data_IF_833410594082
#
_entry.id   IF_833410594082
#
_cell.length_a   1.000
_cell.length_b   1.000
_cell.length_c   1.000
_cell.angle_alpha   90.00
_cell.angle_beta   90.00
_cell.angle_gamma   90.00
#
_symmetry.space_group_name_H-M   'P 1'
#
loop_
_entity.id
_entity.type
_entity.pdbx_description
1 polymer ?
#
# COMPACT_ATOMS: atom_id res chain seq x y z
N UNK A 1 8.11 -17.66 5.42
CA UNK A 1 6.44 -17.05 4.81
C UNK A 1 6.25 -17.90 4.00
N UNK A 2 4.47 -18.49 4.09
CA UNK A 2 3.95 -19.04 3.26
C UNK A 2 2.41 -18.88 2.96
N UNK A 3 2.54 -17.99 1.49
CA UNK A 3 1.08 -16.97 1.52
C UNK A 3 0.99 -16.99 -0.49
N UNK A 4 -0.26 -17.00 -0.45
CA UNK A 4 -0.25 -16.57 -1.73
C UNK A 4 -0.95 -14.93 -1.93
N UNK A 5 -1.01 -14.87 -2.93
CA UNK A 5 -1.52 -13.17 -3.26
C UNK A 5 -2.36 -13.59 -4.60
N UNK A 6 -3.72 -12.93 -4.81
CA UNK A 6 -4.79 -12.88 -5.95
C UNK A 6 -4.45 -11.38 -6.71
N UNK A 7 -4.27 -11.60 -7.57
CA UNK A 7 -4.85 -10.59 -8.68
C UNK A 7 -6.40 -9.39 -8.23
N UNK A 8 -5.63 -8.16 -8.14
CA UNK A 8 -6.49 -7.10 -7.54
C UNK A 8 -6.70 -6.94 -6.26
N UNK A 9 -5.99 -8.13 -5.33
CA UNK A 9 -6.11 -7.69 -3.83
C UNK A 9 -5.48 -5.93 -3.10
N UNK A 10 -6.14 -5.62 -2.56
CA UNK A 10 -5.46 -4.82 -1.71
C UNK A 10 -5.24 -5.03 -0.65
N UNK A 11 -4.62 -5.23 0.48
CA UNK A 11 -3.64 -6.37 1.10
C UNK A 11 -2.37 -4.77 1.66
N UNK A 12 -2.71 -5.15 3.30
CA UNK A 12 -2.42 -4.17 4.21
C UNK A 12 -1.33 -5.21 4.72
N UNK A 13 -0.01 -4.76 4.57
CA UNK A 13 1.30 -5.47 5.36
C UNK A 13 1.23 -5.32 6.47
N UNK A 14 1.52 -5.05 8.06
CA UNK A 14 1.67 -4.64 8.90
C UNK A 14 2.40 -5.69 9.91
N UNK A 15 3.09 -4.92 11.03
CA UNK A 15 3.77 -5.47 11.77
C UNK A 15 4.96 -4.21 12.99
N UNK A 16 5.44 -5.24 13.87
CA UNK A 16 6.04 -4.01 14.42
C UNK A 16 8.04 -4.15 13.89
N UNK A 17 8.48 -2.69 14.18
CA UNK A 17 9.52 -2.56 13.14
C UNK A 17 10.42 -3.55 13.65
N UNK A 18 11.43 -4.30 12.60
CA UNK A 18 12.03 -5.53 12.67
C UNK A 18 11.71 -7.05 12.37
N UNK A 19 9.71 -6.72 12.12
CA UNK A 19 9.26 -8.05 11.97
C UNK A 19 9.61 -8.70 10.85
N UNK A 20 10.39 -8.09 9.32
CA UNK A 20 10.90 -8.90 8.71
C UNK A 20 9.80 -7.99 7.45
N UNK A 21 8.92 -6.74 7.17
CA UNK A 21 7.97 -6.50 6.20
C UNK A 21 8.77 -6.29 4.83
N UNK A 22 9.75 -5.00 5.30
CA UNK A 22 10.74 -4.57 4.33
C UNK A 22 11.22 -5.49 3.47
N UNK A 23 11.90 -6.77 4.05
CA UNK A 23 12.67 -7.82 3.67
C UNK A 23 11.63 -8.33 3.00
N UNK A 24 10.64 -8.78 2.92
CA UNK A 24 9.81 -9.62 2.57
C UNK A 24 9.05 -8.97 1.02
N UNK A 25 8.77 -7.50 1.01
CA UNK A 25 8.85 -6.62 0.21
C UNK A 25 9.91 -6.96 -0.89
N UNK A 26 10.71 -7.25 -0.42
CA UNK A 26 12.32 -6.72 -1.53
C UNK A 26 12.54 -8.53 -2.03
N UNK A 27 11.81 -9.55 -1.30
CA UNK A 27 11.85 -10.52 -2.18
C UNK A 27 10.34 -10.46 -2.72
N UNK A 28 9.62 -10.50 -2.83
CA UNK A 28 8.69 -10.32 -3.57
C UNK A 28 8.84 -9.41 -5.34
N UNK A 29 9.85 -8.17 -5.01
CA UNK A 29 10.00 -7.81 -6.43
C UNK A 29 11.39 -8.38 -6.86
N UNK A 30 12.05 -9.45 -5.76
CA UNK A 30 13.54 -9.72 -6.29
C UNK A 30 14.59 -9.06 -6.54
N UNK A 31 14.81 -7.96 -5.26
CA UNK A 31 15.57 -7.26 -4.98
C UNK A 31 16.90 -8.11 -3.95
N UNK A 32 15.87 -8.90 -2.90
CA UNK A 32 16.60 -9.65 -2.57
C UNK A 32 16.21 -11.35 -3.31
N UNK A 33 17.66 -12.09 -2.59
CA UNK A 33 17.38 -13.62 -3.22
C UNK A 33 16.72 -14.45 -1.86
N UNK A 34 15.80 -15.38 -1.82
CA UNK A 34 15.87 -16.20 -0.52
C UNK A 34 16.85 -16.99 -0.22
N UNK A 35 17.25 -17.49 0.71
CA UNK A 35 18.16 -18.65 1.62
C UNK A 35 17.88 -19.60 1.15
N UNK A 36 16.10 -20.04 1.67
CA UNK A 36 15.32 -20.88 1.14
C UNK A 36 14.06 -21.05 0.28
N UNK A 37 13.74 -21.95 -0.23
CA UNK A 37 12.11 -21.65 -0.46
C UNK A 37 12.00 -21.08 -1.86
N UNK A 38 10.69 -21.51 -2.35
CA UNK A 38 9.95 -20.49 -3.91
C UNK A 38 9.81 -19.62 -4.08
N UNK A 39 9.78 -18.40 -4.80
CA UNK A 39 8.50 -17.16 -5.13
C UNK A 39 8.11 -17.93 -6.62
N UNK A 40 6.91 -17.45 -6.37
CA UNK A 40 6.61 -17.77 -7.81
C UNK A 40 5.48 -16.83 -8.00
N UNK A 41 5.76 -16.36 -9.25
CA UNK A 41 4.70 -14.97 -10.00
C UNK A 41 3.95 -15.73 -11.34
N UNK A 42 3.12 -15.44 -11.37
CA UNK A 42 2.49 -16.24 -12.23
C UNK A 42 2.60 -17.49 -12.81
N UNK A 43 2.71 -18.18 -11.57
CA UNK A 43 3.12 -19.57 -11.72
C UNK A 43 4.65 -20.13 -12.17
N UNK A 44 5.15 -19.55 -12.47
CA UNK A 44 7.01 -19.32 -12.63
C UNK A 44 7.73 -18.88 -11.36
N UNK A 45 8.85 -20.04 -11.09
CA UNK A 45 9.33 -19.84 -9.97
C UNK A 45 10.64 -18.46 -10.45
N UNK A 46 10.69 -17.00 -9.88
CA UNK A 46 11.34 -16.71 -9.89
C UNK A 46 13.12 -16.57 -9.78
N UNK A 47 13.01 -18.01 -9.06
CA UNK A 47 14.41 -18.74 -9.38
C UNK A 47 15.22 -19.29 -10.56
N UNK A 48 14.11 -19.58 -10.98
CA UNK A 48 14.25 -20.62 -12.29
C UNK A 48 15.56 -20.48 -12.78
N UNK A 49 16.24 -21.14 -13.68
CA UNK A 49 17.26 -20.41 -14.93
C UNK A 49 16.96 -19.64 -15.70
N UNK A 50 17.05 -18.46 -16.36
CA UNK A 50 16.65 -18.00 -17.38
C UNK A 50 15.52 -17.27 -17.57
N UNK A 51 15.22 -16.95 -16.03
CA UNK A 51 13.90 -16.40 -15.71
C UNK A 51 14.37 -14.51 -15.57
N UNK A 52 13.99 -13.77 -16.03
CA UNK A 52 13.83 -12.58 -16.54
C UNK A 52 13.38 -11.33 -15.24
N UNK A 53 14.62 -11.17 -14.46
CA UNK A 53 14.23 -10.46 -13.60
C UNK A 53 13.88 -9.03 -13.52
N UNK A 54 13.88 -8.26 -14.80
CA UNK A 54 14.40 -7.18 -15.09
C UNK A 54 12.31 -6.87 -15.52
N UNK A 55 11.94 -8.12 -15.60
CA UNK A 55 10.16 -8.31 -16.20
C UNK A 55 9.67 -8.30 -14.90
N UNK A 56 10.52 -8.99 -13.88
CA UNK A 56 9.52 -8.91 -12.63
C UNK A 56 9.83 -7.55 -11.72
N UNK A 57 11.16 -7.14 -11.75
CA UNK A 57 10.88 -5.74 -11.09
C UNK A 57 10.02 -4.62 -12.29
N UNK A 58 9.71 -5.13 -13.33
CA UNK A 58 8.64 -4.13 -14.28
C UNK A 58 7.27 -4.53 -13.97
N UNK A 59 6.97 -5.94 -13.84
CA UNK A 59 5.58 -6.01 -12.78
C UNK A 59 5.16 -6.21 -11.53
N UNK A 60 5.91 -5.79 -10.95
CA UNK A 60 6.07 -6.05 -9.79
C UNK A 60 6.92 -4.67 -9.11
N UNK A 61 5.84 -3.11 -8.86
CA UNK A 61 6.49 -2.06 -8.69
C UNK A 61 6.60 -1.81 -7.10
N UNK A 62 7.45 -1.42 -6.23
CA UNK A 62 7.91 -1.09 -5.45
C UNK A 62 8.36 0.42 -5.11
N UNK A 63 7.31 1.15 -4.37
CA UNK A 63 7.90 2.45 -3.70
C UNK A 63 8.52 2.80 -2.51
N UNK A 64 9.60 3.16 -2.33
CA UNK A 64 10.40 3.01 -0.65
C UNK A 64 9.66 3.50 -0.43
N UNK A 65 10.09 3.51 1.15
CA UNK A 65 9.59 4.75 2.08
C UNK A 65 10.41 6.22 1.84
N UNK A 66 10.02 7.02 1.63
CA UNK A 66 10.16 8.45 1.53
C UNK A 66 10.54 8.78 0.49
N UNK A 67 9.78 8.13 -0.93
CA UNK A 67 10.18 7.62 -2.37
C UNK A 67 10.54 9.33 -2.92
N UNK A 68 10.16 10.58 -2.44
CA UNK A 68 10.70 11.67 -2.81
C UNK A 68 11.75 11.88 -3.04
N UNK A 69 12.83 11.15 -2.08
CA UNK A 69 14.50 11.45 -2.10
C UNK A 69 14.69 10.72 -3.54
N UNK A 70 14.10 10.42 -4.16
CA UNK A 70 14.42 9.53 -5.59
C UNK A 70 14.56 10.31 -6.79
N UNK A 71 13.72 11.41 -6.53
CA UNK A 71 13.48 12.33 -7.97
C UNK A 71 14.99 13.04 -7.55
N UNK A 72 15.11 12.97 -9.37
CA UNK A 72 16.60 13.55 -9.90
C UNK A 72 16.75 14.42 -10.94
N UNK A 73 15.67 14.19 -11.90
CA UNK A 73 15.69 14.54 -13.12
C UNK A 73 15.40 16.06 -12.70
N UNK A 74 15.97 17.04 -14.10
CA UNK A 74 15.23 18.36 -13.71
C UNK A 74 14.46 18.74 -14.36
N UNK A 75 13.05 18.02 -14.26
CA UNK A 75 11.35 18.24 -14.23
C UNK A 75 10.82 17.23 -14.23
N UNK A 76 9.89 16.76 -13.57
CA UNK A 76 8.99 16.12 -12.93
C UNK A 76 8.64 15.09 -14.40
N UNK A 77 8.18 15.36 -15.26
CA UNK A 77 7.52 14.55 -16.53
C UNK A 77 9.14 13.94 -16.87
N UNK A 78 10.15 14.16 -16.95
CA UNK A 78 11.49 13.81 -17.09
C UNK A 78 11.54 12.45 -16.07
N UNK A 79 11.43 12.70 -14.91
CA UNK A 79 11.92 11.61 -13.94
C UNK A 79 10.90 10.60 -14.63
N UNK A 80 9.12 10.49 -14.13
CA UNK A 80 8.27 9.34 -14.51
C UNK A 80 8.84 9.23 -15.64
N UNK A 81 9.50 9.61 -17.10
CA UNK A 81 9.87 9.13 -18.20
C UNK A 81 10.56 8.28 -17.85
N UNK A 82 11.83 8.15 -17.04
CA UNK A 82 12.95 7.85 -16.62
C UNK A 82 12.69 5.83 -16.93
N UNK A 83 11.60 5.46 -16.04
CA UNK A 83 11.20 4.10 -15.43
C UNK A 83 11.02 2.98 -17.03
N UNK A 84 9.46 4.12 -17.77
CA UNK A 84 9.72 3.49 -19.30
C UNK A 84 10.71 3.79 -20.12
N UNK A 85 11.34 4.51 -20.13
CA UNK A 85 12.88 4.95 -21.09
C UNK A 85 13.75 3.42 -21.04
N UNK A 86 13.92 3.32 -19.89
CA UNK A 86 14.77 2.25 -19.02
C UNK A 86 14.52 0.98 -19.64
N UNK A 87 13.50 0.90 -20.06
CA UNK A 87 12.26 -0.68 -20.33
C UNK A 87 12.46 -0.62 -22.11
N UNK A 88 13.19 0.77 -22.57
CA UNK A 88 13.64 0.63 -23.82
C UNK A 88 12.14 0.95 -24.85
N UNK A 89 11.29 2.01 -24.49
CA UNK A 89 10.30 1.81 -24.89
C UNK A 89 10.57 3.17 -26.31
N UNK A 90 9.91 3.38 -26.98
CA UNK A 90 9.55 4.38 -27.81
C UNK A 90 9.51 5.83 -27.30
N UNK A 91 9.93 7.03 -27.88
CA UNK A 91 9.89 8.07 -26.92
C UNK A 91 8.02 8.55 -26.69
N UNK A 92 7.35 8.22 -27.86
CA UNK A 92 5.71 8.32 -28.13
C UNK A 92 5.37 7.57 -26.68
N UNK A 93 5.66 6.01 -26.85
CA UNK A 93 4.72 5.56 -25.79
C UNK A 93 5.38 5.96 -24.80
N UNK A 94 6.95 6.01 -24.04
CA UNK A 94 6.88 6.25 -22.90
C UNK A 94 6.52 8.22 -21.94
N UNK A 95 6.32 8.72 -23.13
CA UNK A 95 6.04 9.97 -22.98
C UNK A 95 4.40 9.83 -22.73
N UNK A 96 3.62 9.24 -23.26
CA UNK A 96 2.15 8.79 -23.04
C UNK A 96 1.72 8.37 -21.55
N UNK A 97 2.68 7.06 -21.71
CA UNK A 97 2.83 6.40 -20.13
C UNK A 97 2.90 7.58 -19.24
N UNK A 98 3.99 8.27 -19.44
CA UNK A 98 4.30 9.36 -18.36
C UNK A 98 3.03 9.88 -17.75
N UNK A 99 2.51 10.62 -19.11
CA UNK A 99 1.72 11.52 -18.69
C UNK A 99 0.38 11.14 -18.49
N UNK A 100 -0.16 9.85 -18.68
CA UNK A 100 -1.24 8.86 -17.82
C UNK A 100 -0.87 9.05 -16.51
N UNK A 101 0.23 8.50 -16.29
CA UNK A 101 0.37 8.34 -15.06
C UNK A 101 0.90 9.11 -13.94
N UNK A 102 1.13 10.76 -14.23
CA UNK A 102 0.92 11.79 -13.59
C UNK A 102 -0.39 12.31 -13.90
N UNK A 103 -1.51 12.26 -14.68
CA UNK A 103 -2.80 12.39 -14.43
C UNK A 103 -3.19 11.27 -13.38
N UNK A 104 -3.40 10.10 -13.69
CA UNK A 104 -4.14 8.98 -12.49
C UNK A 104 -3.53 9.42 -10.94
N UNK A 105 -2.34 9.70 -10.16
CA UNK A 105 -2.01 10.36 -9.15
C UNK A 105 -2.73 11.72 -8.78
N UNK A 106 -3.31 12.30 -9.62
CA UNK A 106 -4.17 14.30 -9.35
C UNK A 106 -3.21 14.65 -9.40
N UNK A 107 -1.66 14.69 -10.32
CA UNK A 107 -0.67 15.90 -9.96
C UNK A 107 -1.16 16.95 -11.26
N UNK A 108 -1.41 18.28 -10.81
CA UNK A 108 -1.74 19.89 -11.37
C UNK A 108 -0.91 19.38 -12.77
N UNK A 109 -1.51 19.73 -14.46
CA UNK A 109 -0.54 19.83 -15.09
C UNK A 109 0.51 20.85 -15.82
N UNK A 110 0.27 21.39 -14.72
CA UNK A 110 1.10 22.92 -14.73
C UNK A 110 2.76 22.57 -14.25
N UNK A 111 1.92 21.79 -13.26
CA UNK A 111 3.88 20.93 -12.45
C UNK A 111 3.79 20.40 -13.30
N UNK A 112 3.97 19.85 -14.58
CA UNK A 112 4.64 18.59 -15.10
C UNK A 112 6.04 19.15 -15.76
N UNK A 113 6.00 20.25 -15.88
CA UNK A 113 7.67 20.83 -16.32
C UNK A 113 8.03 21.39 -15.17
N UNK A 114 7.94 21.61 -14.41
CA UNK A 114 8.55 22.29 -12.88
C UNK A 114 9.50 21.31 -12.35
N UNK A 115 10.61 22.02 -11.54
CA UNK A 115 11.77 21.44 -10.50
C UNK A 115 10.84 20.07 -9.81
N UNK A 116 11.22 18.88 -8.96
CA UNK A 116 10.66 18.28 -8.37
C UNK A 116 11.04 18.59 -7.19
N UNK A 117 11.77 19.51 -7.03
CA UNK A 117 12.21 20.28 -5.46
C UNK A 117 11.81 21.29 -5.28
N UNK A 118 10.69 21.85 -6.64
CA UNK A 118 10.01 23.30 -5.99
C UNK A 118 8.35 22.55 -5.55
N UNK A 119 8.41 21.49 -5.35
CA UNK A 119 7.23 20.55 -4.77
C UNK A 119 6.88 20.38 -3.39
N UNK A 120 6.13 20.34 -3.32
CA UNK A 120 5.30 19.99 -1.76
C UNK A 120 5.44 18.38 -1.46
N UNK A 121 6.03 18.27 -0.08
CA UNK A 121 6.62 16.63 0.27
C UNK A 121 5.30 15.75 -0.42
N UNK A 122 3.54 15.95 -0.37
CA UNK A 122 2.60 15.14 -1.01
C UNK A 122 2.98 14.65 -2.33
N UNK A 123 3.14 15.83 -2.79
CA UNK A 123 3.38 16.00 -4.53
C UNK A 123 4.56 15.30 -5.06
N UNK A 124 5.56 15.31 -4.49
CA UNK A 124 6.52 14.48 -4.71
C UNK A 124 6.21 13.24 -4.96
N UNK A 125 5.62 12.93 -3.97
CA UNK A 125 5.65 11.48 -3.11
C UNK A 125 4.14 10.91 -4.51
N UNK A 126 3.28 11.53 -5.23
CA UNK A 126 2.31 11.43 -6.07
C UNK A 126 3.72 11.39 -7.36
N UNK A 127 4.40 11.95 -7.34
CA UNK A 127 5.36 12.07 -8.88
C UNK A 127 5.86 10.72 -8.37
N UNK A 128 6.38 10.19 -7.56
CA UNK A 128 7.44 9.07 -7.14
C UNK A 128 6.67 7.34 -7.61
N UNK A 129 5.34 7.80 -7.32
CA UNK A 129 4.69 7.04 -7.58
C UNK A 129 4.23 6.94 -9.00
N UNK A 130 3.82 7.90 -9.53
CA UNK A 130 3.73 7.90 -11.12
C UNK A 130 4.68 7.28 -11.74
N UNK A 131 5.79 7.48 -11.22
CA UNK A 131 6.78 7.09 -12.11
C UNK A 131 7.11 5.67 -11.67
N UNK A 132 6.24 4.41 -10.81
CA UNK A 132 6.33 3.23 -11.31
C UNK A 132 4.97 2.91 -11.81
N UNK A 133 3.92 3.64 -11.94
CA UNK A 133 2.70 3.31 -12.55
C UNK A 133 3.21 3.82 -14.08
N UNK A 134 3.87 4.20 -14.11
CA UNK A 134 4.23 4.63 -15.74
C UNK A 134 5.07 3.00 -16.54
N UNK A 135 5.43 2.36 -15.69
CA UNK A 135 6.22 1.23 -16.25
C UNK A 135 5.19 0.16 -16.02
N UNK A 136 3.38 0.38 -15.97
CA UNK A 136 2.22 -0.46 -15.68
C UNK A 136 2.37 -1.50 -15.16
N UNK A 137 3.00 -1.79 -14.02
CA UNK A 137 2.93 -2.70 -12.95
C UNK A 137 1.75 -3.90 -12.60
N UNK A 138 1.61 -5.29 -12.93
CA UNK A 138 0.70 -5.63 -12.23
C UNK A 138 -0.04 -5.85 -10.78
N UNK A 139 1.34 -5.45 -9.97
CA UNK A 139 1.50 -5.32 -8.38
C UNK A 139 2.57 -4.42 -8.05
N UNK A 140 1.80 -3.40 -7.11
CA UNK A 140 2.23 -2.32 -6.51
C UNK A 140 2.50 -2.79 -5.14
N UNK A 141 3.25 -2.43 -4.81
CA UNK A 141 3.82 -2.36 -3.40
C UNK A 141 4.44 -1.32 -3.10
N UNK A 142 4.09 -0.44 -1.85
CA UNK A 142 3.88 1.02 -1.00
C UNK A 142 4.56 0.88 0.03
N UNK A 143 5.83 0.90 0.46
CA UNK A 143 6.20 0.80 1.87
C UNK A 143 6.15 2.44 2.54
N UNK A 144 5.37 2.42 3.69
CA UNK A 144 4.88 3.73 4.25
C UNK A 144 4.77 4.65 3.13
N UNK A 145 3.85 4.83 2.49
CA UNK A 145 3.80 5.53 1.44
C UNK A 145 3.02 7.21 1.79
N UNK A 146 2.64 7.01 3.27
CA UNK A 146 2.38 8.25 4.51
C UNK A 146 2.94 8.69 5.38
N UNK A 147 3.89 7.98 5.46
CA UNK A 147 4.68 8.81 6.41
C UNK A 147 5.36 10.50 6.15
N UNK A 148 5.33 11.04 6.98
CA UNK A 148 5.83 12.17 6.89
C UNK A 148 4.64 13.25 6.69
N UNK A 149 3.64 12.62 6.42
CA UNK A 149 2.41 13.60 5.59
C UNK A 149 1.63 14.05 6.93
N UNK A 150 0.75 15.03 6.51
CA UNK A 150 -0.11 16.07 7.59
C UNK A 150 -1.40 15.16 7.07
N UNK A 151 -2.72 14.54 8.07
CA UNK A 151 -3.83 14.08 7.63
C UNK A 151 -4.27 13.78 6.44
N UNK A 152 -4.52 15.31 6.13
CA UNK A 152 -5.27 15.52 4.41
C UNK A 152 -4.44 14.84 3.62
N UNK A 153 -2.93 14.96 3.55
CA UNK A 153 -2.16 14.51 2.58
C UNK A 153 -1.76 13.14 2.63
N UNK A 154 -2.18 12.92 3.54
CA UNK A 154 -2.23 10.79 3.95
C UNK A 154 -3.30 10.70 3.46
N UNK A 155 -4.42 11.36 3.77
CA UNK A 155 -6.23 10.68 3.18
C UNK A 155 -6.12 11.23 1.48
N UNK A 156 -5.36 11.92 0.92
CA UNK A 156 -5.13 12.09 -0.36
C UNK A 156 -4.57 11.51 -1.20
N UNK A 157 -3.60 10.61 -0.56
CA UNK A 157 -2.53 9.78 -1.17
C UNK A 157 -3.19 8.35 -0.89
N UNK A 158 -4.00 8.07 -0.18
CA UNK A 158 -4.97 6.42 0.17
C UNK A 158 -5.96 6.22 -0.65
N UNK A 159 -6.86 7.76 -0.82
CA UNK A 159 -7.88 7.61 -1.65
C UNK A 159 -7.52 7.79 -2.95
N UNK A 160 -6.27 7.78 -3.77
CA UNK A 160 -5.68 8.18 -4.89
C UNK A 160 -4.96 6.73 -5.32
N UNK A 161 -4.58 6.28 -4.43
CA UNK A 161 -4.30 4.40 -4.72
C UNK A 161 -5.53 3.34 -4.56
N UNK A 162 -6.61 4.27 -3.75
CA UNK A 162 -7.56 3.30 -3.91
C UNK A 162 -8.50 3.34 -5.49
N UNK A 163 -8.83 4.47 -5.57
CA UNK A 163 -9.15 4.96 -6.91
C UNK A 163 -8.89 4.30 -7.96
N UNK A 164 -7.25 4.35 -8.05
CA UNK A 164 -6.17 3.27 -8.86
C UNK A 164 -6.40 2.24 -8.92
N UNK A 165 -6.73 1.54 -7.72
CA UNK A 165 -6.75 0.14 -7.67
C UNK A 165 -8.37 -0.59 -8.39
N UNK A 166 -9.04 0.17 -8.06
CA UNK A 166 -10.78 0.24 -8.44
C UNK A 166 -10.66 0.90 -9.92
N UNK A 167 -10.09 1.44 -10.51
CA UNK A 167 -10.59 1.82 -11.95
C UNK A 167 -9.44 0.80 -12.74
N UNK A 168 -8.05 0.07 -12.49
CA UNK A 168 -7.11 -0.44 -13.25
C UNK A 168 -7.38 -1.96 -13.17
N UNK A 169 -7.91 -2.33 -11.67
CA UNK A 169 -7.71 -3.69 -11.15
C UNK A 169 -6.22 -4.00 -10.65
N UNK A 170 -5.22 -3.39 -10.25
CA UNK A 170 -4.30 -3.90 -9.89
C UNK A 170 -4.02 -3.92 -8.84
N UNK A 171 -3.02 -5.08 -7.90
CA UNK A 171 -3.10 -5.38 -6.92
C UNK A 171 -1.92 -4.58 -6.37
N UNK A 172 -2.93 -4.36 -4.74
CA UNK A 172 -2.11 -3.39 -4.14
C UNK A 172 -1.67 -4.13 -2.72
N UNK A 173 -0.03 -3.98 -2.35
CA UNK A 173 0.59 -4.05 -0.87
C UNK A 173 0.53 -2.80 -0.21
N UNK A 174 0.00 -2.33 1.04
CA UNK A 174 0.36 -1.22 1.54
C UNK A 174 0.94 -1.76 2.91
N UNK A 175 2.40 -1.24 3.13
CA UNK A 175 2.94 -1.68 4.19
C UNK A 175 2.78 -0.52 4.80
N UNK A 176 2.20 -0.52 6.08
CA UNK A 176 1.93 0.71 7.14
C UNK A 176 2.26 0.42 8.68
N UNK A 177 1.77 1.45 9.41
CA UNK A 177 2.33 1.82 10.93
C UNK A 177 0.54 1.85 10.90
N UNK A 178 -0.35 2.48 10.50
CA UNK A 178 -1.31 3.23 10.66
C UNK A 178 -2.67 2.05 10.59
N UNK A 179 -3.04 1.65 11.88
CA UNK A 179 -4.15 0.60 11.78
C UNK A 179 -5.03 1.40 11.11
N UNK A 180 -5.53 2.51 11.75
CA UNK A 180 -6.79 3.24 10.70
C UNK A 180 -6.73 3.46 9.30
N UNK A 181 -5.55 3.59 9.07
CA UNK A 181 -5.05 2.89 7.67
C UNK A 181 -5.64 2.32 6.73
N UNK A 182 -5.46 0.99 7.64
CA UNK A 182 -4.99 -0.41 6.88
C UNK A 182 -6.72 -1.06 6.85
N UNK A 183 -7.72 -0.66 8.80
CA UNK A 183 -8.42 -0.72 8.43
C UNK A 183 -9.65 -0.32 7.50
N UNK A 184 -9.28 1.31 7.03
CA UNK A 184 -10.12 1.75 6.50
C UNK A 184 -10.04 1.25 4.69
N UNK A 185 -8.72 1.55 4.32
CA UNK A 185 -8.57 0.79 3.05
C UNK A 185 -8.59 -0.79 2.32
N UNK A 186 -7.70 -1.38 3.34
CA UNK A 186 -7.45 -2.91 2.46
C UNK A 186 -8.71 -3.67 2.81
N UNK A 187 -8.43 -5.17 1.79
CA UNK A 187 -9.88 -6.34 2.07
C UNK A 187 -8.68 -7.30 2.74
N UNK A 188 -7.53 -7.40 3.17
CA UNK A 188 -6.91 -8.43 3.82
C UNK A 188 -5.54 -7.57 4.39
N UNK A 189 -5.25 -8.41 5.68
CA UNK A 189 -3.96 -8.04 6.62
C UNK A 189 -3.07 -8.67 6.44
N UNK A 190 -2.15 -9.07 6.19
CA UNK A 190 -0.90 -9.78 6.77
C UNK A 190 -0.42 -9.46 7.62
N UNK A 191 0.11 -10.09 8.75
CA UNK A 191 0.75 -9.64 10.18
C UNK A 191 1.83 -9.98 10.28
N UNK A 192 3.00 -9.82 10.05
CA UNK A 192 4.32 -10.05 10.32
C UNK A 192 5.20 -10.22 11.57
N UNK A 193 5.75 -10.85 12.41
CA UNK A 193 5.99 -10.96 13.59
C UNK A 193 7.70 -11.95 13.39
N UNK A 194 8.51 -11.34 13.64
CA UNK A 194 10.04 -12.30 14.17
C UNK A 194 10.06 -12.76 12.70
N UNK A 195 9.86 -12.33 11.32
CA UNK A 195 10.07 -13.00 10.34
C UNK A 195 8.86 -14.21 9.62
N UNK A 196 7.81 -14.45 10.44
CA UNK A 196 6.79 -15.38 10.13
C UNK A 196 5.48 -14.12 10.30
N UNK A 197 4.77 -15.12 9.43
CA UNK A 197 2.99 -14.83 8.94
C UNK A 197 2.64 -15.00 10.17
N UNK A 198 1.98 -14.44 10.92
CA UNK A 198 1.16 -14.88 11.64
C UNK A 198 -0.50 -14.68 11.85
N UNK A 199 -0.89 -13.47 11.14
CA UNK A 199 -2.15 -13.41 10.75
C UNK A 199 -2.36 -13.18 9.19
N UNK A 200 -3.41 -13.74 8.16
CA UNK A 200 -3.65 -13.52 7.20
C UNK A 200 -5.06 -13.72 6.69
N UNK A 201 -5.56 -12.60 7.10
CA UNK A 201 -7.30 -12.50 7.18
C UNK A 201 -7.94 -11.23 7.09
N UNK A 202 -8.94 -10.89 7.04
CA UNK A 202 -9.78 -9.99 6.92
C UNK A 202 -9.58 -9.23 7.79
N UNK A 203 -9.88 -7.37 7.82
CA UNK A 203 -9.60 -6.66 8.67
C UNK A 203 -10.08 -7.09 9.98
N UNK A 204 -11.26 -7.27 10.23
CA UNK A 204 -12.20 -7.68 11.14
C UNK A 204 -11.38 -8.64 11.87
N UNK A 205 -11.38 -9.60 11.03
CA UNK A 205 -10.94 -10.99 12.06
C UNK A 205 -9.33 -10.61 12.39
N UNK A 206 -8.75 -10.01 11.75
CA UNK A 206 -7.37 -9.64 12.47
C UNK A 206 -7.23 -8.86 13.73
N UNK A 207 -8.34 -7.87 13.54
CA UNK A 207 -8.06 -6.72 14.87
C UNK A 207 -9.11 -7.42 15.89
N UNK A 208 -9.76 -8.45 15.91
CA UNK A 208 -11.03 -9.05 16.74
C UNK A 208 -9.73 -9.72 17.32
N UNK A 209 -8.22 -10.19 17.21
CA UNK A 209 -6.92 -10.56 18.11
C UNK A 209 -6.44 -8.91 18.66
N UNK A 210 -7.37 -8.00 18.80
CA UNK A 210 -6.47 -7.37 19.56
C UNK A 210 -5.33 -7.15 20.23
N UNK A 211 -5.76 -8.05 21.61
CA UNK A 211 -5.08 -8.66 22.83
C UNK A 211 -3.96 -9.22 22.23
N UNK A 212 -4.08 -9.79 21.25
CA UNK A 212 -2.65 -10.87 20.76
C UNK A 212 -1.65 -9.65 20.41
N UNK A 213 -2.41 -9.12 19.69
CA UNK A 213 -2.02 -8.05 18.46
C UNK A 213 -0.69 -7.31 19.76
N UNK A 214 -1.64 -6.52 20.59
CA UNK A 214 -0.78 -5.92 21.97
C UNK A 214 0.71 -6.83 22.49
N UNK A 215 0.49 -7.89 22.43
CA UNK A 215 1.60 -8.90 23.08
C UNK A 215 3.20 -8.94 21.95
N UNK A 216 2.47 -8.52 20.87
CA UNK A 216 3.34 -7.94 19.59
C UNK A 216 3.80 -6.72 19.36
N UNK A 217 3.22 -6.20 20.11
CA UNK A 217 3.54 -4.44 19.83
C UNK A 217 2.72 -3.89 18.83
N UNK A 218 1.37 -4.18 18.43
CA UNK A 218 1.08 -3.78 17.38
C UNK A 218 -0.38 -3.40 18.22
N UNK A 219 -1.03 -2.47 17.87
CA UNK A 219 -2.51 -1.61 18.42
C UNK A 219 -3.33 -2.38 17.46
N UNK A 220 -4.39 -2.28 17.38
CA UNK A 220 -5.78 -2.23 16.84
C UNK A 220 -6.26 -0.75 16.64
N UNK A 221 -7.23 -0.66 15.63
CA UNK A 221 -7.58 0.94 15.12
C UNK A 221 -8.22 1.48 16.81
N UNK A 222 -8.32 2.62 17.23
CA UNK A 222 -9.14 3.10 18.13
C UNK A 222 -10.52 2.42 18.65
N UNK A 223 -10.97 2.43 17.19
CA UNK A 223 -12.77 2.23 17.27
C UNK A 223 -12.79 0.79 17.89
N UNK A 224 -12.37 -0.09 17.43
CA UNK A 224 -11.81 -1.56 18.17
C UNK A 224 -11.86 -1.56 19.75
N UNK A 225 -11.21 -0.83 20.44
CA UNK A 225 -11.21 -0.63 21.98
C UNK A 225 -12.65 0.36 22.72
N UNK A 226 -12.89 1.24 21.53
CA UNK A 226 -13.93 2.14 22.24
C UNK A 226 -15.39 0.94 21.82
N UNK A 227 -15.59 0.31 21.01
CA UNK A 227 -16.58 -0.31 20.85
C UNK A 227 -16.54 -1.66 21.90
N UNK A 228 -15.18 -2.34 22.32
CA UNK A 228 -15.35 -3.20 22.93
C UNK A 228 -15.90 -2.79 24.57
N UNK A 229 -14.93 -1.69 24.77
CA UNK A 229 -15.63 -1.04 26.20
C UNK A 229 -17.13 -0.45 26.29
N UNK A 230 -17.99 -0.39 25.50
CA UNK A 230 -19.26 -0.20 25.01
C UNK A 230 -19.90 -1.33 25.25
N UNK A 231 -19.43 -2.34 24.33
CA UNK A 231 -20.50 -3.82 24.81
C UNK A 231 -19.77 -4.53 26.75
N UNK A 232 -18.75 -4.23 26.88
CA UNK A 232 -18.64 -4.21 28.70
C UNK A 232 -19.39 -3.65 29.21
N UNK A 233 -20.34 -2.23 28.91
CA UNK A 233 -20.74 -1.31 29.59
C UNK A 233 -22.21 -1.51 29.68
N UNK A 234 -22.57 -2.90 28.74
CA UNK A 234 -23.82 -3.21 29.02
C UNK A 234 -24.30 -2.83 27.19
N UNK A 235 -24.10 -1.98 26.32
CA UNK A 235 -24.70 -1.60 25.39
C UNK A 235 -24.36 -2.26 24.17
N UNK A 236 -25.64 -2.49 23.68
CA UNK A 236 -26.07 -3.42 22.20
C UNK A 236 -25.64 -2.96 20.99
N UNK A 237 -23.93 -2.68 21.00
CA UNK A 237 -23.29 -2.55 19.81
C UNK A 237 -22.62 -3.35 18.77
N UNK A 238 -21.96 -3.05 17.97
CA UNK A 238 -21.13 -4.55 17.01
C UNK A 238 -19.76 -3.92 17.68
N UNK A 239 -19.08 -5.00 18.15
CA UNK A 239 -17.78 -5.03 18.54
C UNK A 239 -16.70 -5.00 17.97
N UNK A 240 -17.33 -5.74 16.47
CA UNK A 240 -16.59 -6.02 15.36
C UNK A 240 -16.26 -4.32 14.36
N UNK A 241 -16.74 -3.47 14.70
CA UNK A 241 -16.52 -2.22 14.14
C UNK A 241 -15.09 -1.67 14.50
N UNK A 242 -14.17 -1.61 13.26
CA UNK A 242 -12.89 -1.21 12.94
C UNK A 242 -12.76 0.33 12.74
N UNK A 243 -13.55 0.69 12.05
CA UNK A 243 -14.08 2.32 11.31
C UNK A 243 -14.86 3.11 12.16
N UNK A 244 -14.56 4.51 11.91
CA UNK A 244 -15.39 5.42 12.73
C UNK A 244 -16.68 5.54 11.96
N UNK A 245 -16.91 5.53 10.88
CA UNK A 245 -18.45 4.97 10.39
C UNK A 245 -18.89 3.95 10.32
N UNK A 246 -18.19 2.48 10.94
CA UNK A 246 -19.13 1.51 11.35
C UNK A 246 -19.46 1.62 12.72
N UNK A 247 -18.84 1.87 13.45
CA UNK A 247 -19.26 2.58 14.90
C UNK A 247 -19.88 3.24 15.22
N UNK A 248 -20.36 4.48 14.62
CA UNK A 248 -21.45 5.82 14.31
C UNK A 248 -22.48 4.88 14.02
N UNK A 249 -22.55 4.19 12.89
CA UNK A 249 -23.23 3.37 12.61
C UNK A 249 -23.93 2.30 13.59
N UNK A 250 -23.18 1.72 14.20
CA UNK A 250 -23.65 0.56 15.38
C UNK A 250 -24.34 1.53 16.36
N UNK A 251 -23.78 2.68 16.88
CA UNK A 251 -24.11 3.31 18.40
C UNK A 251 -25.59 4.30 17.47
N UNK A 252 -25.77 4.44 16.66
CA UNK A 252 -27.11 5.43 16.21
C UNK A 252 -28.43 4.19 16.62
N UNK A 253 -27.78 3.12 15.92
CA UNK A 253 -28.83 2.01 15.88
C UNK A 253 -29.06 1.55 17.33
N UNK A 254 -28.09 1.54 18.33
CA UNK A 254 -28.59 1.25 20.09
C UNK A 254 -29.58 2.63 20.10
N UNK A 255 -29.38 3.94 20.09
CA UNK A 255 -30.63 4.70 20.39
C UNK A 255 -31.48 4.44 19.28
N UNK A 256 -32.00 3.89 18.59
CA UNK A 256 -33.00 3.94 17.47
C UNK A 256 -32.62 5.83 16.83
N UNK A 257 -31.93 6.14 16.23
CA UNK A 257 -31.27 7.49 15.95
C UNK A 257 -31.51 6.99 14.50
N UNK A 258 -32.25 8.07 13.59
CA UNK A 258 -32.40 7.72 12.25
C UNK A 258 -31.35 8.69 11.81
N UNK A 259 -30.81 8.75 10.70
CA UNK A 259 -29.61 9.45 10.00
C UNK A 259 -30.91 10.43 8.87
#
# INVERSE_FOLDING_TARGET
VSCAIEDGEFIGLIGHTGSGKSTFIQHLNGLLKATSGHIYYNGKDIYEQGYDMKELRRRVGLVFQYPEHQLFETDIFKDVCFGPKNLGLSRQEYEIRAFDSLRLVGLDENLYYQSPFDLSGGQKRRVAIAGVLAMKPDVLILDEPTAGLDPKGRDDILDCIKALRDETGITVILVSHSMEDVARYVSRIMVMDDGILKYDDTPQNVFAHYKELEQIGLAAPQVTYIMNDLVKAGMDVNPDAITVDEARDSILRHFNIKM
#
